data_IF_052800697713
#
_entry.id   IF_052800697713
#
_cell.length_a   1.000
_cell.length_b   1.000
_cell.length_c   1.000
_cell.angle_alpha   90.00
_cell.angle_beta   90.00
_cell.angle_gamma   90.00
#
_symmetry.space_group_name_H-M   'P 1'
#
loop_
_entity.id
_entity.type
_entity.pdbx_description
1 polymer ?
#
# COMPACT_ATOMS: atom_id res chain seq x y z
N UNK A 1 1.07 -50.30 25.55
CA UNK A 1 2.01 -50.30 24.02
C UNK A 1 -0.33 -50.64 23.15
N UNK A 2 -0.32 -49.85 22.12
CA UNK A 2 -1.14 -48.72 21.35
C UNK A 2 -2.24 -48.73 20.50
N UNK A 3 -3.09 -47.80 20.42
CA UNK A 3 -3.73 -47.19 19.06
C UNK A 3 -5.30 -48.35 18.71
N UNK A 4 -6.23 -47.46 18.75
CA UNK A 4 -6.85 -46.48 18.29
C UNK A 4 -7.94 -46.04 18.31
N UNK A 5 -8.32 -44.51 19.12
CA UNK A 5 -8.73 -43.35 18.36
C UNK A 5 -10.06 -43.75 17.11
N UNK A 6 -10.65 -42.47 17.29
CA UNK A 6 -11.76 -42.53 16.36
C UNK A 6 -13.31 -42.96 15.84
N UNK A 7 -14.60 -42.56 16.83
CA UNK A 7 -15.62 -42.96 15.82
C UNK A 7 -17.03 -41.93 16.19
N UNK A 8 -16.54 -41.03 16.32
CA UNK A 8 -17.10 -39.90 16.43
C UNK A 8 -16.83 -38.57 15.00
N UNK A 9 -16.28 -39.49 14.17
CA UNK A 9 -16.23 -38.42 12.73
C UNK A 9 -17.23 -38.77 11.44
N UNK A 10 -18.36 -39.34 11.49
CA UNK A 10 -19.00 -40.10 10.60
C UNK A 10 -20.31 -39.39 10.38
N UNK A 11 -20.49 -38.03 10.70
CA UNK A 11 -21.91 -37.27 10.29
C UNK A 11 -21.71 -36.26 9.56
N UNK A 12 -20.70 -35.37 9.45
CA UNK A 12 -20.97 -34.38 8.29
C UNK A 12 -20.34 -34.69 6.86
N UNK A 13 -19.75 -35.29 6.66
CA UNK A 13 -19.26 -35.86 5.19
C UNK A 13 -20.41 -36.35 4.29
N UNK A 14 -21.78 -37.15 4.83
CA UNK A 14 -22.62 -37.59 4.94
C UNK A 14 -24.15 -36.35 4.63
N UNK A 15 -23.82 -35.32 5.10
CA UNK A 15 -24.76 -34.04 5.41
C UNK A 15 -24.42 -33.00 4.36
N UNK A 16 -23.21 -33.14 3.94
CA UNK A 16 -22.37 -32.53 2.89
C UNK A 16 -22.56 -32.57 1.39
N UNK A 17 -23.07 -34.50 1.10
CA UNK A 17 -23.08 -34.83 0.38
C UNK A 17 -24.41 -34.32 -0.37
N UNK A 18 -25.58 -34.29 0.47
CA UNK A 18 -27.04 -33.94 0.26
C UNK A 18 -26.98 -32.45 -0.42
N UNK A 19 -26.33 -31.62 0.47
CA UNK A 19 -26.30 -30.34 0.19
C UNK A 19 -25.63 -29.88 -1.28
N UNK A 20 -24.30 -30.85 -1.46
CA UNK A 20 -23.70 -30.94 -2.89
C UNK A 20 -24.68 -31.35 -4.30
N UNK A 21 -25.69 -32.51 -3.88
CA UNK A 21 -26.32 -33.02 -4.85
C UNK A 21 -27.40 -32.29 -6.14
N UNK A 22 -27.85 -31.26 -4.69
CA UNK A 22 -28.86 -30.35 -4.83
C UNK A 22 -28.71 -28.80 -5.95
N UNK A 23 -27.29 -28.70 -6.11
CA UNK A 23 -26.92 -27.35 -6.21
C UNK A 23 -26.03 -27.83 -7.49
N UNK A 24 -26.09 -28.97 -8.07
CA UNK A 24 -25.40 -29.71 -9.37
C UNK A 24 -26.65 -29.87 -10.19
N UNK A 25 -27.53 -30.28 -10.40
CA UNK A 25 -28.67 -30.53 -11.17
C UNK A 25 -29.07 -29.18 -12.10
N UNK A 26 -29.17 -27.79 -10.91
CA UNK A 26 -29.57 -26.73 -10.97
C UNK A 26 -28.96 -25.91 -12.27
N UNK A 27 -27.60 -26.40 -12.73
CA UNK A 27 -26.75 -25.71 -13.33
C UNK A 27 -26.55 -26.11 -14.86
N UNK A 28 -26.90 -27.73 -15.05
CA UNK A 28 -27.11 -28.01 -16.11
C UNK A 28 -27.92 -27.45 -17.40
N UNK A 29 -28.94 -27.14 -16.79
CA UNK A 29 -30.29 -26.43 -17.80
C UNK A 29 -29.86 -24.99 -18.09
N UNK A 30 -28.85 -24.49 -18.27
CA UNK A 30 -28.64 -22.93 -17.92
C UNK A 30 -27.43 -22.74 -19.22
N UNK A 31 -26.90 -23.81 -19.79
CA UNK A 31 -25.84 -23.59 -20.43
C UNK A 31 -26.46 -23.68 -22.30
N UNK A 32 -26.96 -24.65 -22.35
CA UNK A 32 -27.45 -25.11 -23.71
C UNK A 32 -28.36 -24.28 -24.82
N UNK A 33 -28.80 -22.85 -23.90
CA UNK A 33 -30.07 -22.03 -24.40
C UNK A 33 -29.26 -20.77 -24.76
N UNK A 34 -27.45 -20.74 -24.64
CA UNK A 34 -27.35 -19.68 -25.07
C UNK A 34 -26.13 -19.39 -26.78
N UNK A 35 -27.04 -20.70 -27.35
CA UNK A 35 -26.37 -20.46 -28.78
C UNK A 35 -27.07 -20.79 -29.75
N UNK A 36 -27.22 -20.10 -30.78
CA UNK A 36 -27.98 -19.91 -32.09
C UNK A 36 -28.71 -18.94 -33.02
N UNK A 37 -28.73 -17.75 -32.94
CA UNK A 37 -28.41 -16.79 -34.07
C UNK A 37 -29.86 -16.83 -34.49
N UNK A 38 -29.70 -15.20 -34.91
CA UNK A 38 -30.67 -14.10 -35.63
C UNK A 38 -31.33 -14.73 -37.24
N UNK A 39 -32.80 -14.33 -36.86
CA UNK A 39 -33.22 -13.77 -38.28
C UNK A 39 -34.42 -13.20 -38.13
N UNK A 40 -35.37 -12.96 -39.17
CA UNK A 40 -35.78 -11.44 -38.88
C UNK A 40 -37.60 -11.88 -38.35
N UNK A 41 -38.26 -10.22 -38.20
CA UNK A 41 -40.10 -10.59 -37.60
C UNK A 41 -40.40 -9.70 -39.35
N UNK A 42 -41.06 -10.44 -39.79
CA UNK A 42 -42.32 -11.15 -39.88
C UNK A 42 -43.27 -11.04 -38.94
N UNK A 43 -44.47 -10.10 -39.49
CA UNK A 43 -45.55 -9.47 -38.49
C UNK A 43 -45.92 -10.28 -37.26
N UNK A 44 -45.45 -9.62 -35.86
CA UNK A 44 -44.94 -11.05 -34.69
C UNK A 44 -46.80 -10.83 -34.17
N UNK A 45 -47.34 -11.38 -34.30
CA UNK A 45 -48.51 -12.54 -34.06
C UNK A 45 -47.30 -13.33 -32.52
N UNK A 46 -47.42 -13.26 -31.93
CA UNK A 46 -46.76 -14.61 -31.09
C UNK A 46 -48.02 -15.47 -30.66
N UNK A 47 -48.40 -16.40 -31.03
CA UNK A 47 -48.90 -17.57 -30.43
C UNK A 47 -48.60 -18.46 -29.54
N UNK A 48 -47.55 -17.53 -29.01
CA UNK A 48 -46.36 -18.43 -28.02
C UNK A 48 -46.54 -18.04 -26.97
N UNK A 49 -47.02 -16.35 -26.93
CA UNK A 49 -47.10 -15.35 -25.46
C UNK A 49 -47.61 -15.53 -24.26
N UNK A 50 -47.31 -16.33 -24.01
CA UNK A 50 -47.98 -16.82 -22.96
C UNK A 50 -47.99 -15.88 -21.19
N UNK A 51 -48.74 -15.41 -20.86
CA UNK A 51 -48.37 -14.32 -20.03
C UNK A 51 -48.29 -15.34 -18.85
N UNK A 52 -47.28 -15.34 -18.39
CA UNK A 52 -46.72 -15.53 -16.85
C UNK A 52 -47.99 -15.02 -15.53
N UNK A 53 -49.47 -15.66 -15.22
CA UNK A 53 -49.51 -14.75 -14.31
C UNK A 53 -49.07 -15.26 -12.62
N UNK A 54 -48.04 -15.62 -13.16
CA UNK A 54 -47.56 -16.04 -11.63
C UNK A 54 -46.88 -14.42 -10.68
N UNK A 55 -48.02 -13.71 -10.43
CA UNK A 55 -47.80 -12.62 -9.52
C UNK A 55 -46.39 -12.85 -8.68
N UNK A 56 -45.67 -12.50 -8.35
CA UNK A 56 -44.75 -12.31 -7.14
C UNK A 56 -45.15 -12.64 -5.97
N UNK A 57 -45.29 -13.23 -4.97
CA UNK A 57 -46.11 -12.43 -4.02
C UNK A 57 -45.63 -11.02 -3.54
N UNK A 58 -46.34 -10.50 -2.94
CA UNK A 58 -45.67 -9.12 -2.87
C UNK A 58 -45.44 -9.17 -1.59
N UNK A 59 -46.09 -10.17 -0.41
CA UNK A 59 -45.93 -10.13 1.15
C UNK A 59 -44.28 -11.24 1.23
N UNK A 60 -44.06 -11.86 0.48
CA UNK A 60 -42.79 -12.56 0.68
C UNK A 60 -41.76 -11.54 -0.02
N UNK A 61 -41.80 -10.57 -1.12
CA UNK A 61 -40.77 -9.84 -0.92
C UNK A 61 -40.73 -9.08 -0.39
N UNK A 62 -41.88 -8.49 0.08
CA UNK A 62 -41.57 -7.34 1.74
C UNK A 62 -40.77 -7.86 2.73
N UNK A 63 -41.16 -8.90 2.97
CA UNK A 63 -40.69 -9.32 4.04
C UNK A 63 -39.19 -9.65 4.09
N UNK A 64 -38.92 -10.28 2.67
CA UNK A 64 -37.53 -10.62 2.40
C UNK A 64 -36.82 -9.14 2.65
N UNK A 65 -37.17 -7.62 2.31
CA UNK A 65 -36.54 -6.56 1.77
C UNK A 65 -36.54 -5.90 3.62
N UNK A 66 -37.57 -6.16 3.94
CA UNK A 66 -37.35 -6.22 5.69
C UNK A 66 -36.50 -6.39 6.06
N UNK A 67 -36.22 -8.00 6.28
CA UNK A 67 -35.39 -8.90 7.04
C UNK A 67 -33.68 -8.19 6.41
N UNK A 68 -33.34 -8.11 5.13
CA UNK A 68 -32.20 -7.18 4.95
C UNK A 68 -31.92 -5.87 5.35
N UNK A 69 -32.91 -5.22 5.45
CA UNK A 69 -32.68 -4.14 6.11
C UNK A 69 -32.54 -4.47 7.63
N UNK A 70 -33.58 -4.88 8.22
CA UNK A 70 -33.32 -5.48 10.12
C UNK A 70 -32.15 -6.22 10.14
N UNK A 71 -31.05 -7.18 9.39
CA UNK A 71 -30.32 -7.31 9.56
C UNK A 71 -29.04 -6.58 9.47
N UNK A 72 -29.00 -5.40 8.49
CA UNK A 72 -28.16 -4.11 8.30
C UNK A 72 -28.07 -3.71 9.51
N UNK A 73 -29.39 -3.12 10.06
CA UNK A 73 -29.52 -2.50 11.06
C UNK A 73 -29.25 -3.28 12.59
N UNK A 74 -28.74 -4.68 12.90
CA UNK A 74 -28.44 -5.34 13.77
C UNK A 74 -27.54 -5.12 13.30
N UNK A 75 -26.59 -5.75 12.93
CA UNK A 75 -25.33 -5.75 12.58
C UNK A 75 -24.56 -4.42 12.79
N UNK A 76 -25.07 -3.15 12.28
CA UNK A 76 -24.62 -1.95 13.01
C UNK A 76 -24.98 -1.55 14.19
N UNK A 77 -25.97 -2.24 14.83
CA UNK A 77 -26.21 -1.83 16.08
C UNK A 77 -25.28 -2.93 16.88
N UNK A 78 -24.90 -3.67 16.97
CA UNK A 78 -23.73 -4.90 17.33
C UNK A 78 -22.44 -4.17 16.96
N UNK A 79 -21.89 -3.60 16.25
CA UNK A 79 -21.08 -3.27 15.92
C UNK A 79 -20.71 -1.71 16.88
N UNK A 80 -21.69 -0.91 17.01
CA UNK A 80 -21.72 0.05 17.79
C UNK A 80 -21.91 -0.26 19.25
N UNK A 81 -22.40 -1.36 19.34
CA UNK A 81 -22.29 -1.81 21.16
C UNK A 81 -20.72 -2.45 21.02
N UNK A 82 -20.17 -3.07 20.25
CA UNK A 82 -18.71 -3.42 20.60
C UNK A 82 -17.68 -2.11 20.44
N UNK A 83 -18.07 -1.01 19.70
CA UNK A 83 -17.34 -0.15 20.17
C UNK A 83 -17.59 0.80 21.05
N UNK A 84 -19.32 1.05 21.72
CA UNK A 84 -19.27 1.91 23.14
C UNK A 84 -17.80 0.67 24.05
N UNK A 85 -18.37 -0.75 24.04
CA UNK A 85 -17.60 -1.45 24.80
C UNK A 85 -16.36 -1.60 24.83
N UNK A 86 -15.54 -1.71 23.20
CA UNK A 86 -14.26 -1.27 23.59
C UNK A 86 -13.66 0.17 23.71
N UNK A 87 -14.07 1.11 23.61
CA UNK A 87 -13.77 2.11 24.24
C UNK A 87 -14.17 2.13 25.82
N UNK A 88 -14.80 1.49 26.47
CA UNK A 88 -14.57 1.67 28.15
C UNK A 88 -13.44 0.66 28.51
N UNK A 89 -13.12 -0.16 27.53
CA UNK A 89 -12.13 -1.49 28.19
C UNK A 89 -10.55 -1.24 27.47
N UNK A 90 -10.41 0.08 26.70
CA UNK A 90 -9.05 0.08 25.62
C UNK A 90 -8.51 0.88 26.57
N UNK A 91 -7.47 0.19 27.30
CA UNK A 91 -6.66 0.71 27.96
C UNK A 91 -5.60 2.10 26.98
N UNK A 92 -5.62 3.70 27.49
CA UNK A 92 -5.10 4.38 27.15
C UNK A 92 -4.15 4.04 26.26
N UNK A 93 -3.13 3.41 26.47
CA UNK A 93 -1.68 2.88 25.83
C UNK A 93 -1.57 2.93 24.64
N UNK A 94 -2.62 2.70 23.86
CA UNK A 94 -2.74 3.39 22.10
C UNK A 94 -2.75 4.22 21.81
N UNK A 95 -3.24 5.14 22.45
CA UNK A 95 -3.24 6.63 21.99
C UNK A 95 -2.10 7.16 22.03
N UNK A 96 -0.83 6.09 22.48
CA UNK A 96 0.93 6.59 22.18
C UNK A 96 0.95 6.33 20.94
N UNK A 97 0.49 7.01 19.61
CA UNK A 97 1.09 6.67 18.55
C UNK A 97 2.41 6.46 18.05
N UNK A 98 2.53 5.50 17.80
CA UNK A 98 4.30 5.55 17.16
C UNK A 98 4.03 6.64 16.99
N UNK A 99 5.01 7.88 17.08
CA UNK A 99 4.72 9.41 16.36
C UNK A 99 5.37 8.88 15.14
N UNK A 100 4.12 9.63 14.41
CA UNK A 100 4.50 9.18 12.68
C UNK A 100 4.95 10.72 12.72
N UNK A 101 5.77 11.65 13.63
CA UNK A 101 6.54 12.57 14.01
C UNK A 101 7.59 12.02 14.24
N UNK A 102 9.04 11.93 13.43
CA UNK A 102 10.12 12.01 14.42
C UNK A 102 9.80 13.28 15.47
N UNK A 103 10.47 13.23 16.11
CA UNK A 103 10.87 14.44 16.99
C UNK A 103 10.95 15.85 16.40
N UNK A 104 10.30 17.01 16.45
CA UNK A 104 10.10 17.72 15.65
C UNK A 104 11.76 18.42 15.33
N UNK A 105 13.07 17.90 16.02
CA UNK A 105 14.16 18.12 16.11
C UNK A 105 15.49 16.81 15.53
N UNK A 106 14.54 15.42 15.46
CA UNK A 106 15.47 15.02 14.72
C UNK A 106 16.14 14.86 13.25
N UNK A 107 17.09 15.41 13.53
CA UNK A 107 17.77 15.21 12.15
C UNK A 107 17.72 14.47 11.62
N UNK A 108 17.42 13.89 10.47
CA UNK A 108 17.90 12.89 9.25
C UNK A 108 19.31 12.22 10.07
N UNK A 109 19.83 10.53 9.96
CA UNK A 109 20.55 10.03 9.72
C UNK A 109 21.32 11.03 8.56
N UNK A 110 22.92 11.05 8.84
CA UNK A 110 23.52 11.07 7.68
C UNK A 110 23.65 10.47 6.77
N UNK A 111 24.19 10.66 5.61
CA UNK A 111 24.49 11.96 5.06
C UNK A 111 23.01 12.93 4.83
N UNK A 112 23.07 14.06 5.16
CA UNK A 112 22.32 14.88 4.86
C UNK A 112 22.52 15.47 3.83
N UNK A 113 21.29 16.59 3.03
CA UNK A 113 20.88 17.05 2.27
C UNK A 113 21.34 18.08 2.52
N UNK A 114 22.76 19.06 1.64
CA UNK A 114 23.28 20.05 2.03
C UNK A 114 22.42 21.76 1.72
N UNK A 115 22.29 21.75 2.69
CA UNK A 115 21.12 23.01 2.71
C UNK A 115 21.13 24.41 2.03
N UNK A 116 22.98 24.59 1.30
CA UNK A 116 23.23 25.49 0.59
C UNK A 116 24.15 25.12 -0.42
N UNK A 117 23.97 24.04 -1.21
CA UNK A 117 25.54 24.04 -2.01
C UNK A 117 25.93 25.25 -2.34
N UNK A 118 25.70 25.96 -3.42
CA UNK A 118 25.96 27.00 -3.73
C UNK A 118 27.15 28.04 -3.26
N UNK A 119 26.39 28.38 -1.25
CA UNK A 119 27.22 29.33 -0.93
C UNK A 119 28.06 28.57 -0.68
N UNK A 120 28.11 27.56 0.18
CA UNK A 120 29.39 26.66 0.59
C UNK A 120 30.61 26.31 -0.69
N UNK A 121 30.05 26.00 -1.66
CA UNK A 121 30.98 25.86 -2.80
C UNK A 121 32.00 27.30 -2.84
N UNK A 122 31.35 28.31 -2.98
CA UNK A 122 31.72 30.18 -2.90
C UNK A 122 32.65 30.00 -2.00
N UNK A 123 32.43 29.47 -1.21
CA UNK A 123 33.21 29.85 0.60
C UNK A 123 34.51 28.85 -0.14
N UNK A 124 34.10 27.66 -0.40
CA UNK A 124 35.61 26.67 -0.80
C UNK A 124 36.51 27.49 -1.35
N UNK A 125 36.10 27.98 -2.76
CA UNK A 125 36.47 28.16 -3.47
C UNK A 125 37.15 29.60 -3.17
N UNK A 126 37.00 30.22 -2.49
CA UNK A 126 37.05 31.57 -1.64
C UNK A 126 38.53 31.52 -1.02
N UNK A 127 38.55 30.39 0.27
CA UNK A 127 39.49 29.98 1.02
C UNK A 127 40.76 29.69 0.12
N UNK A 128 40.25 28.52 -0.85
CA UNK A 128 41.46 28.03 -1.84
C UNK A 128 42.20 29.13 -2.65
N UNK A 129 41.49 30.05 -2.90
CA UNK A 129 41.96 30.83 -3.72
C UNK A 129 42.85 31.77 -2.95
N UNK A 130 42.53 32.07 -1.28
CA UNK A 130 43.18 33.13 -0.25
C UNK A 130 44.82 32.11 -0.20
N UNK A 131 44.63 30.79 -0.30
CA UNK A 131 45.69 29.85 0.01
C UNK A 131 46.82 29.66 -1.02
N UNK A 132 46.48 30.12 -2.30
CA UNK A 132 46.86 29.86 -3.45
C UNK A 132 47.34 31.05 -3.73
N UNK A 133 46.75 32.45 -3.65
CA UNK A 133 47.12 33.47 -4.02
C UNK A 133 48.86 34.17 -3.24
N UNK A 134 48.54 33.56 -2.40
CA UNK A 134 49.55 34.64 -1.50
C UNK A 134 50.70 33.89 -0.50
N UNK A 135 51.78 34.45 -0.62
CA UNK A 135 52.78 33.75 0.44
C UNK A 135 52.18 33.34 1.90
N UNK A 136 52.81 31.81 2.30
CA UNK A 136 52.18 31.75 3.77
C UNK A 136 53.58 30.69 3.92
N UNK A 137 53.66 30.63 5.47
CA UNK A 137 54.46 29.17 5.74
C UNK A 137 53.83 28.00 5.87
N UNK A 138 54.56 27.02 5.43
CA UNK A 138 54.02 25.64 5.43
C UNK A 138 54.80 25.25 6.63
N UNK A 139 56.21 25.18 7.16
CA UNK A 139 56.68 25.32 8.51
C UNK A 139 57.62 26.21 8.55
N UNK A 140 57.27 26.54 9.50
CA UNK A 140 58.47 28.09 9.87
C UNK A 140 59.60 27.26 10.65
N UNK A 141 59.70 26.34 11.32
CA UNK A 141 61.02 25.69 11.67
C UNK A 141 61.64 25.17 11.18
N UNK A 142 61.65 24.43 9.77
CA UNK A 142 62.38 24.22 8.90
C UNK A 142 62.78 25.09 7.57
N UNK A 143 62.04 26.28 8.20
CA UNK A 143 62.08 27.52 7.21
C UNK A 143 61.47 27.30 5.75
N UNK A 144 60.13 26.33 5.68
CA UNK A 144 59.88 26.05 4.27
C UNK A 144 58.23 27.12 3.89
N UNK A 145 58.69 27.69 3.16
CA UNK A 145 57.71 28.29 2.27
C UNK A 145 56.75 28.25 1.42
N UNK A 146 55.17 28.48 1.13
CA UNK A 146 54.59 28.01 0.18
C UNK A 146 54.47 29.84 -0.94
N UNK A 147 54.51 29.63 -1.95
CA UNK A 147 55.26 30.65 -2.75
C UNK A 147 53.64 30.68 -3.56
N UNK A 148 52.92 31.94 -4.23
CA UNK A 148 51.69 31.85 -4.70
C UNK A 148 51.57 31.41 -6.28
N UNK A 149 50.73 30.22 -6.27
CA UNK A 149 50.93 29.31 -7.62
C UNK A 149 50.86 30.21 -8.48
N UNK A 150 50.85 31.38 -9.23
CA UNK A 150 51.40 32.33 -10.26
C UNK A 150 53.00 32.58 -10.12
N UNK A 151 53.42 32.29 -9.06
CA UNK A 151 55.17 32.73 -9.01
C UNK A 151 55.70 31.37 -9.04
N UNK A 152 55.15 29.85 -8.78
CA UNK A 152 55.49 28.66 -8.73
C UNK A 152 55.12 28.40 -10.41
N UNK A 153 54.18 28.40 -11.07
CA UNK A 153 54.31 28.45 -12.89
C UNK A 153 55.04 29.48 -13.23
N UNK A 154 55.19 30.58 -12.72
CA UNK A 154 56.69 31.18 -13.59
C UNK A 154 58.24 30.69 -13.37
N UNK A 155 58.33 29.95 -12.00
CA UNK A 155 59.54 29.26 -12.17
C UNK A 155 59.63 28.42 -12.86
N UNK A 156 58.51 27.07 -12.55
CA UNK A 156 58.58 25.91 -13.53
C UNK A 156 58.93 26.41 -14.98
N UNK A 157 58.41 27.21 -15.74
CA UNK A 157 58.31 27.60 -16.37
C UNK A 157 59.82 28.03 -17.66
N UNK A 158 60.63 29.20 -16.14
CA UNK A 158 61.60 29.05 -16.68
C UNK A 158 62.67 27.99 -16.21
N UNK A 159 62.43 27.13 -15.17
CA UNK A 159 64.00 26.26 -14.69
C UNK A 159 63.32 24.56 -15.26
N UNK A 160 62.55 24.71 -16.06
CA UNK A 160 61.84 23.28 -15.78
C UNK A 160 61.01 22.40 -14.68
N UNK A 161 60.45 21.53 -15.04
CA UNK A 161 60.23 20.71 -14.04
C UNK A 161 61.01 19.61 -13.22
N UNK A 162 61.54 19.69 -12.29
CA UNK A 162 62.94 18.67 -11.43
C UNK A 162 62.25 17.42 -11.76
N UNK A 163 63.36 16.89 -12.01
CA UNK A 163 63.30 15.18 -12.47
C UNK A 163 62.69 14.10 -11.48
#
# INVERSE_FOLDING_TARGET
MPRTESGQHASLLQRWKAVASSLFETFGAVSSLVRGETAPPVELEHPYVRYEHSDLQTHRVIVVGFSILGAMWLSAFALFLYYRYAQMHVPEARTTAAPLSPPQNALPPEPRLQASPRRDYQAQVSYENAQLSRYSWIDKQSGTVAIPIERAMQLIAQRGIPP
#
